data_IF_940169693326
#
_entry.id   IF_940169693326
#
_cell.length_a   1.000
_cell.length_b   1.000
_cell.length_c   1.000
_cell.angle_alpha   90.00
_cell.angle_beta   90.00
_cell.angle_gamma   90.00
#
_symmetry.space_group_name_H-M   'P 1'
#
loop_
_entity.id
_entity.type
_entity.pdbx_description
1 polymer ?
#
# COMPACT_ATOMS: atom_id res chain seq x y z
N UNK A 1 -5.49 0.77 -27.75
CA UNK A 1 -5.02 -0.44 -27.73
C UNK A 1 -4.68 -0.61 -26.89
N UNK A 2 -5.60 -2.23 -26.66
CA UNK A 2 -5.93 -2.74 -25.31
C UNK A 2 -4.67 -3.82 -25.10
N UNK A 3 -3.65 -3.30 -24.24
CA UNK A 3 -2.66 -4.35 -24.30
C UNK A 3 -3.28 -5.37 -22.91
N UNK A 4 -3.43 -6.58 -23.88
CA UNK A 4 -3.80 -8.13 -23.61
C UNK A 4 -2.24 -8.03 -22.57
N UNK A 5 -2.18 -8.26 -21.25
CA UNK A 5 -1.07 -8.69 -20.21
C UNK A 5 -1.29 -10.62 -20.18
N UNK A 6 -0.56 -11.35 -20.78
CA UNK A 6 -0.41 -12.43 -20.53
C UNK A 6 -0.76 -12.80 -19.24
N UNK A 7 -1.07 -13.54 -18.29
CA UNK A 7 -1.21 -14.22 -17.05
C UNK A 7 -0.19 -15.17 -16.82
N UNK A 8 1.05 -15.08 -16.62
CA UNK A 8 2.22 -16.06 -15.78
C UNK A 8 1.57 -16.89 -15.41
N UNK A 9 1.52 -18.54 -16.16
CA UNK A 9 1.29 -19.26 -15.40
C UNK A 9 2.64 -19.73 -14.22
N UNK A 10 2.35 -19.29 -12.94
CA UNK A 10 3.48 -19.83 -12.04
C UNK A 10 3.55 -21.32 -11.85
N UNK A 11 3.53 -22.31 -12.44
CA UNK A 11 3.11 -23.55 -12.09
C UNK A 11 4.67 -23.96 -11.20
N UNK A 12 4.87 -23.77 -9.87
CA UNK A 12 5.39 -23.82 -8.96
C UNK A 12 5.71 -25.48 -8.98
N UNK A 13 6.64 -26.36 -10.02
CA UNK A 13 7.03 -27.86 -9.92
C UNK A 13 7.90 -27.71 -8.78
N UNK A 14 7.23 -27.98 -7.25
CA UNK A 14 7.94 -28.64 -5.97
C UNK A 14 8.48 -29.89 -6.47
N UNK A 15 9.64 -30.01 -7.16
CA UNK A 15 10.23 -31.27 -7.30
C UNK A 15 10.98 -31.51 -5.75
N UNK A 16 10.20 -32.27 -5.01
CA UNK A 16 10.70 -33.07 -4.04
C UNK A 16 11.76 -33.78 -4.03
N UNK A 17 13.25 -33.70 -3.58
CA UNK A 17 14.29 -34.01 -4.00
C UNK A 17 14.53 -35.19 -2.86
N UNK A 18 13.94 -36.10 -2.99
CA UNK A 18 13.87 -37.34 -1.64
C UNK A 18 15.21 -38.03 -1.91
N UNK A 19 15.87 -37.43 -1.89
CA UNK A 19 17.64 -38.46 -1.90
C UNK A 19 18.61 -37.67 -0.74
N UNK A 20 17.93 -37.58 0.55
CA UNK A 20 18.43 -37.56 1.57
C UNK A 20 18.37 -38.77 2.06
N UNK A 21 18.96 -39.56 1.77
CA UNK A 21 19.69 -40.92 2.39
C UNK A 21 20.01 -40.35 3.92
N UNK A 22 19.29 -40.75 5.37
CA UNK A 22 20.06 -40.52 6.38
C UNK A 22 21.15 -41.76 6.32
N UNK A 23 22.19 -41.08 6.84
CA UNK A 23 23.47 -41.54 6.85
C UNK A 23 23.34 -42.32 8.49
N UNK A 24 22.61 -43.63 8.31
CA UNK A 24 22.32 -44.56 9.49
C UNK A 24 23.92 -44.78 10.06
N UNK A 25 24.54 -44.33 11.06
CA UNK A 25 25.42 -44.83 11.88
C UNK A 25 26.44 -46.13 11.54
N UNK A 26 27.09 -45.84 10.83
CA UNK A 26 28.13 -47.27 10.59
C UNK A 26 28.28 -47.78 11.78
N UNK A 27 27.78 -48.47 12.83
CA UNK A 27 28.20 -49.42 13.99
C UNK A 27 28.96 -50.35 13.24
N UNK A 28 30.05 -49.90 13.73
CA UNK A 28 31.36 -51.24 13.31
C UNK A 28 30.64 -52.09 14.45
N UNK A 29 29.93 -53.42 13.69
CA UNK A 29 30.12 -54.46 14.03
C UNK A 29 31.90 -54.93 14.64
N UNK A 30 32.25 -54.73 15.59
CA UNK A 30 33.49 -55.21 16.18
C UNK A 30 33.75 -56.63 15.57
N UNK A 31 34.17 -57.05 15.16
CA UNK A 31 34.45 -58.54 14.25
C UNK A 31 34.22 -59.40 15.66
N UNK A 32 33.03 -59.82 15.85
CA UNK A 32 33.02 -61.12 16.50
C UNK A 32 34.50 -62.49 15.99
N UNK A 33 35.63 -62.29 16.52
CA UNK A 33 36.82 -63.15 16.28
C UNK A 33 35.99 -64.15 15.97
N UNK A 34 35.57 -65.46 14.81
CA UNK A 34 35.76 -66.26 14.59
C UNK A 34 36.84 -67.42 15.11
N UNK A 35 36.18 -67.61 16.72
CA UNK A 35 37.32 -68.64 17.26
C UNK A 35 37.22 -69.97 16.67
N UNK A 36 38.22 -70.10 15.74
CA UNK A 36 38.12 -71.25 15.03
C UNK A 36 37.89 -72.44 15.88
N UNK A 37 36.76 -73.40 16.22
CA UNK A 37 36.44 -74.20 16.48
C UNK A 37 37.27 -75.98 16.42
N UNK A 38 38.31 -75.12 15.35
CA UNK A 38 39.50 -76.62 14.79
C UNK A 38 40.06 -76.91 15.40
N UNK A 39 40.74 -75.99 16.50
CA UNK A 39 41.55 -76.56 17.50
C UNK A 39 41.17 -77.37 18.80
N UNK A 40 40.18 -78.14 19.12
CA UNK A 40 39.63 -78.68 20.07
C UNK A 40 40.20 -80.23 19.64
N UNK A 41 41.40 -80.66 19.56
CA UNK A 41 41.56 -81.66 19.42
C UNK A 41 42.59 -81.83 20.79
N UNK A 42 41.66 -83.06 21.68
CA UNK A 42 41.73 -83.19 22.47
C UNK A 42 43.30 -84.81 22.39
N UNK A 43 44.10 -84.09 22.95
CA UNK A 43 45.43 -84.89 23.10
C UNK A 43 45.23 -86.13 23.55
N UNK A 44 45.57 -87.48 22.79
CA UNK A 44 44.73 -89.18 23.14
C UNK A 44 46.20 -89.51 24.14
N UNK A 45 45.55 -90.15 24.99
CA UNK A 45 46.59 -90.75 26.35
C UNK A 45 46.93 -91.99 25.61
N UNK A 46 48.21 -91.97 24.76
CA UNK A 46 48.71 -93.15 24.64
C UNK A 46 49.27 -94.10 24.69
N UNK A 47 49.05 -93.94 26.65
CA UNK A 47 49.53 -95.11 27.64
C UNK A 47 48.31 -95.54 28.21
N UNK A 48 47.02 -94.80 27.91
CA UNK A 48 45.45 -96.02 28.74
C UNK A 48 45.48 -96.97 27.78
N UNK A 49 45.80 -96.56 26.54
CA UNK A 49 46.11 -97.94 25.51
C UNK A 49 46.60 -98.72 25.25
N UNK A 50 48.06 -98.55 25.79
CA UNK A 50 48.56 -99.66 25.92
C UNK A 50 48.51 -100.27 26.88
N UNK A 51 48.10 -99.88 28.00
CA UNK A 51 47.52 -100.41 29.69
C UNK A 51 46.38 -101.50 29.06
N UNK A 52 45.46 -101.32 28.30
CA UNK A 52 44.71 -102.12 27.62
C UNK A 52 44.99 -103.29 27.04
N UNK A 53 46.25 -103.00 26.41
CA UNK A 53 46.83 -103.76 25.29
C UNK A 53 47.98 -104.83 26.07
N UNK A 54 47.77 -104.83 27.11
CA UNK A 54 48.68 -105.85 28.00
C UNK A 54 49.97 -106.25 27.76
N UNK A 55 50.49 -104.52 27.31
CA UNK A 55 52.04 -104.64 26.89
C UNK A 55 52.95 -103.97 28.44
N UNK A 56 53.99 -104.98 29.12
CA UNK A 56 54.45 -105.25 30.30
C UNK A 56 55.47 -104.13 30.70
N UNK A 57 55.60 -103.04 29.92
CA UNK A 57 56.45 -101.82 29.70
C UNK A 57 55.44 -100.55 29.68
N UNK A 58 54.51 -100.39 30.39
CA UNK A 58 53.89 -99.03 30.26
C UNK A 58 54.82 -98.09 31.33
N UNK A 59 55.36 -97.00 30.82
CA UNK A 59 55.65 -96.09 31.89
C UNK A 59 54.34 -95.10 32.32
N UNK A 60 54.13 -95.51 33.63
CA UNK A 60 53.12 -95.22 34.44
C UNK A 60 52.94 -93.67 34.56
N UNK A 61 54.22 -93.11 34.97
CA UNK A 61 54.75 -91.93 35.26
C UNK A 61 54.67 -91.18 33.91
N UNK A 62 54.69 -91.40 32.60
CA UNK A 62 54.40 -90.54 31.77
C UNK A 62 53.28 -90.73 31.19
N UNK A 63 52.40 -91.53 31.46
CA UNK A 63 50.84 -92.01 31.04
C UNK A 63 49.87 -90.96 32.12
N UNK A 64 50.35 -90.92 33.44
CA UNK A 64 50.17 -90.16 34.68
C UNK A 64 50.17 -88.78 34.05
N UNK A 65 51.48 -88.32 33.53
CA UNK A 65 52.00 -86.88 32.77
C UNK A 65 51.04 -86.48 31.98
N UNK A 66 50.71 -87.20 30.61
CA UNK A 66 50.01 -86.97 29.59
C UNK A 66 48.70 -87.05 29.96
N UNK A 67 48.06 -87.73 31.33
CA UNK A 67 46.37 -87.73 32.10
C UNK A 67 46.43 -85.97 32.91
N UNK A 68 47.62 -85.87 33.31
CA UNK A 68 47.48 -84.52 34.05
C UNK A 68 47.25 -83.19 32.77
N UNK A 69 48.18 -83.80 31.45
CA UNK A 69 48.12 -82.35 30.19
C UNK A 69 46.39 -82.31 29.84
N UNK A 70 46.05 -83.56 29.72
CA UNK A 70 44.89 -83.76 29.08
C UNK A 70 43.85 -83.23 30.24
N UNK A 71 43.92 -82.99 31.38
CA UNK A 71 42.92 -82.43 32.58
C UNK A 71 43.45 -80.83 32.18
N UNK A 72 44.59 -80.63 32.33
CA UNK A 72 45.00 -79.46 31.83
C UNK A 72 44.27 -78.65 30.74
N UNK A 73 44.69 -79.07 29.61
CA UNK A 73 44.02 -78.73 28.14
C UNK A 73 42.12 -78.59 28.05
N UNK A 74 41.48 -79.76 28.96
CA UNK A 74 40.26 -79.73 29.10
C UNK A 74 40.29 -78.39 30.61
N UNK A 75 40.60 -78.00 31.45
CA UNK A 75 40.76 -76.99 32.63
C UNK A 75 40.55 -75.78 31.59
N UNK A 76 41.42 -75.59 30.67
CA UNK A 76 41.60 -74.28 30.04
C UNK A 76 40.59 -74.11 28.58
N UNK A 77 39.93 -75.14 27.98
CA UNK A 77 39.21 -75.20 27.43
C UNK A 77 37.51 -75.08 27.84
N UNK A 78 37.53 -75.26 29.28
CA UNK A 78 36.51 -75.10 30.10
C UNK A 78 36.58 -73.69 30.56
N UNK A 79 37.36 -73.38 30.71
CA UNK A 79 37.88 -71.63 31.18
C UNK A 79 37.28 -70.94 30.20
N UNK A 80 37.39 -71.30 28.79
CA UNK A 80 37.45 -70.10 27.38
C UNK A 80 35.66 -70.23 26.94
N UNK A 81 35.46 -71.52 27.45
CA UNK A 81 33.85 -71.68 27.09
C UNK A 81 32.88 -71.17 28.23
N UNK A 82 33.55 -70.89 29.28
CA UNK A 82 33.17 -70.27 30.28
C UNK A 82 32.89 -68.77 30.21
N UNK A 83 34.22 -67.89 29.69
CA UNK A 83 34.28 -66.82 29.68
C UNK A 83 33.56 -66.61 28.06
N UNK A 84 33.45 -67.45 27.13
CA UNK A 84 32.67 -67.08 25.93
C UNK A 84 30.99 -66.95 26.57
N UNK A 85 31.25 -68.08 27.25
CA UNK A 85 29.67 -67.57 27.56
C UNK A 85 29.22 -66.01 28.34
N UNK A 86 30.39 -66.26 29.39
CA UNK A 86 30.05 -64.84 30.03
C UNK A 86 30.01 -63.21 29.23
N UNK A 87 30.84 -63.97 28.02
CA UNK A 87 30.93 -62.85 27.26
C UNK A 87 29.65 -62.60 26.76
N UNK A 88 29.09 -63.54 26.42
CA UNK A 88 27.86 -63.80 25.25
C UNK A 88 26.15 -63.50 26.13
N UNK A 89 26.41 -63.39 27.13
CA UNK A 89 25.07 -62.98 28.47
C UNK A 89 25.46 -61.25 28.30
N UNK A 90 26.54 -60.70 28.52
CA UNK A 90 26.61 -59.56 28.53
C UNK A 90 26.17 -59.05 27.15
N UNK A 91 26.91 -59.32 25.86
CA UNK A 91 25.94 -58.85 25.00
C UNK A 91 24.44 -59.11 24.59
N UNK A 92 23.72 -59.92 25.29
CA UNK A 92 22.67 -60.35 25.31
C UNK A 92 22.40 -59.34 26.31
N UNK A 93 22.58 -58.97 27.22
CA UNK A 93 21.87 -57.53 28.00
C UNK A 93 22.32 -56.56 27.53
N UNK A 94 23.35 -56.34 26.77
CA UNK A 94 23.57 -54.97 25.92
C UNK A 94 22.59 -54.80 24.76
N UNK A 95 22.65 -56.11 24.39
CA UNK A 95 20.74 -56.30 22.94
C UNK A 95 19.52 -55.85 23.53
N UNK A 96 19.61 -56.39 25.00
CA UNK A 96 18.16 -55.94 25.62
C UNK A 96 18.23 -54.58 25.52
N UNK A 97 18.96 -54.18 26.37
CA UNK A 97 18.89 -52.67 26.46
C UNK A 97 18.99 -51.77 25.40
N UNK A 98 19.72 -52.09 24.15
CA UNK A 98 18.93 -51.55 23.41
C UNK A 98 18.09 -51.21 22.28
N UNK A 99 17.34 -52.59 22.70
CA UNK A 99 15.99 -53.00 22.08
C UNK A 99 14.85 -52.28 22.89
N UNK A 100 14.96 -52.52 24.41
CA UNK A 100 14.53 -51.17 25.01
C UNK A 100 13.99 -49.80 24.88
N UNK A 101 15.93 -49.30 24.50
CA UNK A 101 15.64 -48.02 23.91
C UNK A 101 14.96 -47.47 22.37
N UNK A 102 15.37 -48.23 21.76
CA UNK A 102 14.31 -48.64 20.44
C UNK A 102 13.33 -48.44 20.18
N UNK A 103 12.35 -49.54 21.53
CA UNK A 103 11.18 -49.43 21.68
C UNK A 103 10.52 -47.78 22.06
N UNK A 104 11.09 -47.64 23.18
CA UNK A 104 10.60 -46.02 23.74
C UNK A 104 10.89 -45.17 22.62
N UNK A 105 11.97 -44.83 21.98
CA UNK A 105 12.05 -44.03 20.63
C UNK A 105 10.70 -44.59 19.86
N UNK A 106 10.59 -45.23 19.41
CA UNK A 106 9.62 -45.64 18.03
C UNK A 106 8.09 -45.25 18.96
N UNK A 107 7.82 -45.62 20.02
CA UNK A 107 6.74 -44.94 21.02
C UNK A 107 6.71 -43.51 20.65
N UNK A 108 7.85 -43.03 21.23
CA UNK A 108 7.62 -41.13 21.01
C UNK A 108 7.67 -40.97 19.62
N UNK A 109 7.86 -41.47 18.80
CA UNK A 109 7.84 -40.84 17.11
C UNK A 109 6.32 -41.51 16.44
N UNK A 110 6.03 -42.26 17.16
CA UNK A 110 4.54 -42.44 16.76
C UNK A 110 3.75 -41.58 17.47
N UNK A 111 3.83 -41.03 18.64
CA UNK A 111 3.42 -40.12 19.59
C UNK A 111 3.09 -38.55 18.80
N UNK A 112 4.46 -38.49 18.18
CA UNK A 112 4.95 -37.18 17.53
C UNK A 112 4.02 -36.99 16.19
N UNK A 113 4.26 -38.03 15.55
CA UNK A 113 3.53 -38.44 14.00
C UNK A 113 1.81 -37.94 14.55
N UNK A 114 1.30 -38.62 15.50
CA UNK A 114 -0.39 -38.45 15.60
C UNK A 114 -0.19 -37.10 15.94
N UNK A 115 0.23 -36.14 16.65
CA UNK A 115 0.51 -34.96 17.09
C UNK A 115 0.05 -33.69 15.66
N UNK A 116 1.17 -34.57 14.62
CA UNK A 116 1.50 -33.39 13.36
C UNK A 116 0.31 -33.99 12.58
N UNK A 117 -0.13 -35.04 12.86
CA UNK A 117 -1.63 -35.44 11.75
C UNK A 117 -2.75 -34.89 12.34
N UNK A 118 -3.04 -34.66 13.68
CA UNK A 118 -3.91 -33.85 14.04
C UNK A 118 -3.48 -32.23 14.39
N UNK A 119 -2.77 -31.64 13.98
CA UNK A 119 -2.22 -30.28 13.60
C UNK A 119 -2.18 -30.02 12.11
N UNK A 120 -2.44 -30.87 11.34
CA UNK A 120 -2.56 -30.45 9.87
C UNK A 120 -3.89 -30.75 9.50
N UNK A 121 -4.42 -29.09 9.06
CA UNK A 121 -5.84 -29.30 8.63
C UNK A 121 -5.48 -30.29 7.30
N UNK A 122 -7.08 -30.21 7.22
CA UNK A 122 -7.38 -31.13 6.13
C UNK A 122 -7.06 -30.68 4.82
N UNK A 123 -6.80 -31.83 3.60
CA UNK A 123 -7.09 -30.85 2.53
C UNK A 123 -8.03 -30.46 2.22
N UNK A 124 -9.29 -30.86 2.68
CA UNK A 124 -10.41 -30.01 2.99
C UNK A 124 -10.83 -28.97 3.26
N UNK A 125 -10.33 -28.55 4.58
CA UNK A 125 -10.02 -27.46 5.15
C UNK A 125 -9.13 -26.14 4.71
N UNK A 126 -8.10 -27.09 3.96
CA UNK A 126 -7.39 -26.02 3.13
C UNK A 126 -7.80 -25.64 1.72
N UNK A 127 -8.33 -26.29 1.37
CA UNK A 127 -9.62 -26.26 -0.23
C UNK A 127 -10.37 -24.87 0.57
N UNK A 128 -10.87 -25.08 1.40
CA UNK A 128 -12.23 -24.43 1.87
C UNK A 128 -11.57 -22.77 1.98
N UNK A 129 -10.50 -22.71 2.92
CA UNK A 129 -9.80 -21.36 2.79
C UNK A 129 -9.23 -20.90 1.90
N UNK A 130 -8.89 -21.84 0.60
CA UNK A 130 -8.47 -21.14 -0.36
C UNK A 130 -9.89 -20.36 -1.26
N UNK A 131 -10.57 -21.27 -1.31
CA UNK A 131 -11.87 -20.89 -1.96
C UNK A 131 -12.49 -19.55 -1.25
N UNK A 132 -12.43 -19.31 0.04
CA UNK A 132 -12.73 -18.40 0.93
C UNK A 132 -11.71 -16.98 0.12
N UNK A 133 -10.38 -17.51 0.86
CA UNK A 133 -9.48 -16.26 -0.51
C UNK A 133 -9.55 -15.72 -1.41
N UNK A 134 -10.11 -16.81 -2.34
CA UNK A 134 -10.62 -16.86 -4.17
C UNK A 134 -11.40 -15.45 -3.67
N UNK A 135 -12.96 -15.67 -3.10
CA UNK A 135 -13.81 -14.95 -3.04
C UNK A 135 -13.57 -13.56 -2.37
N UNK A 136 -12.79 -13.35 -1.10
CA UNK A 136 -12.33 -12.62 -1.03
C UNK A 136 -11.57 -11.37 -2.09
N UNK A 137 -10.69 -11.94 -2.60
CA UNK A 137 -9.75 -11.25 -3.63
C UNK A 137 -11.12 -10.73 -4.95
N UNK A 138 -11.59 -11.85 -5.54
CA UNK A 138 -12.50 -11.42 -6.27
C UNK A 138 -13.27 -10.43 -5.93
N UNK A 139 -13.98 -10.07 -4.74
CA UNK A 139 -14.67 -9.06 -3.84
C UNK A 139 -13.98 -7.94 -4.18
N UNK A 140 -12.49 -8.06 -3.50
CA UNK A 140 -12.03 -6.62 -3.38
C UNK A 140 -11.60 -5.99 -4.86
N UNK A 141 -11.48 -7.45 -5.68
CA UNK A 141 -11.03 -6.69 -7.37
C UNK A 141 -12.15 -5.62 -7.52
N UNK A 142 -13.35 -6.41 -7.25
CA UNK A 142 -14.96 -5.81 -7.95
C UNK A 142 -14.70 -4.13 -7.36
N UNK A 143 -14.90 -4.26 -5.81
CA UNK A 143 -14.98 -2.89 -4.61
C UNK A 143 -13.69 -1.80 -5.68
N UNK A 144 -12.19 -2.05 -5.98
CA UNK A 144 -11.36 -1.54 -7.12
C UNK A 144 -11.79 -0.83 -7.98
N UNK A 145 -12.56 -2.00 -9.01
CA UNK A 145 -12.74 -1.42 -10.50
C UNK A 145 -14.24 -0.42 -10.07
N UNK A 146 -15.23 -0.23 -9.02
CA UNK A 146 -15.92 0.41 -9.02
C UNK A 146 -15.49 1.87 -8.46
N UNK A 147 -14.28 1.77 -7.89
CA UNK A 147 -13.93 2.73 -7.28
C UNK A 147 -12.79 3.92 -8.69
N UNK A 148 -12.41 3.12 -9.23
CA UNK A 148 -11.43 3.23 -10.50
C UNK A 148 -12.62 4.13 -11.35
N UNK A 149 -14.30 3.53 -11.35
CA UNK A 149 -15.35 3.93 -12.15
C UNK A 149 -15.22 5.65 -11.39
N UNK A 150 -15.65 5.68 -10.14
CA UNK A 150 -16.34 6.92 -9.61
C UNK A 150 -14.92 7.82 -9.68
N UNK A 151 -13.66 7.47 -9.62
CA UNK A 151 -12.40 8.15 -9.54
C UNK A 151 -12.57 8.35 -11.08
N UNK A 152 -12.44 8.33 -12.11
CA UNK A 152 -12.93 8.32 -13.98
C UNK A 152 -14.14 9.52 -13.77
N UNK A 153 -15.47 9.21 -13.36
CA UNK A 153 -16.66 10.43 -13.29
C UNK A 153 -15.87 11.28 -12.54
N UNK A 154 -15.52 11.41 -11.16
CA UNK A 154 -15.07 12.53 -10.65
C UNK A 154 -13.89 13.91 -11.07
N UNK A 155 -13.13 13.23 -12.07
CA UNK A 155 -12.40 13.76 -13.11
C UNK A 155 -12.73 14.29 -13.78
N UNK A 156 -14.14 14.01 -14.88
CA UNK A 156 -14.35 14.06 -15.47
C UNK A 156 -15.73 15.70 -15.11
N UNK A 157 -16.20 15.08 -13.81
CA UNK A 157 -16.74 16.51 -13.22
C UNK A 157 -15.64 17.78 -13.03
N UNK A 158 -14.61 17.02 -12.17
CA UNK A 158 -13.52 18.10 -12.09
C UNK A 158 -13.43 19.48 -13.09
N UNK A 159 -13.39 18.16 -14.37
CA UNK A 159 -12.85 19.04 -15.84
C UNK A 159 -13.94 19.73 -15.68
N UNK A 160 -15.58 19.87 -16.36
CA UNK A 160 -16.85 20.44 -16.59
C UNK A 160 -16.60 21.27 -15.40
N UNK A 161 -16.36 21.67 -14.34
CA UNK A 161 -16.17 22.81 -13.23
C UNK A 161 -15.25 23.96 -13.86
N UNK A 162 -14.21 23.27 -14.05
CA UNK A 162 -12.68 24.32 -14.20
C UNK A 162 -13.41 24.50 -15.96
N UNK A 163 -13.71 24.18 -16.98
CA UNK A 163 -14.56 24.48 -17.78
C UNK A 163 -15.41 25.49 -17.94
N UNK A 164 -16.42 25.48 -16.65
CA UNK A 164 -17.44 26.44 -16.46
C UNK A 164 -16.68 27.57 -15.23
N UNK A 165 -15.49 27.20 -14.21
CA UNK A 165 -14.85 28.65 -14.45
C UNK A 165 -14.16 29.60 -15.12
N UNK A 166 -13.75 28.43 -16.31
CA UNK A 166 -12.98 29.39 -16.91
C UNK A 166 -13.70 30.73 -17.93
N UNK A 167 -15.23 29.57 -18.74
CA UNK A 167 -15.99 30.58 -18.75
C UNK A 167 -16.28 32.14 -17.85
N UNK A 168 -16.87 31.48 -16.58
CA UNK A 168 -17.33 32.58 -15.77
C UNK A 168 -16.17 34.04 -15.68
N UNK A 169 -14.84 33.39 -15.94
CA UNK A 169 -13.63 34.52 -15.90
C UNK A 169 -13.85 35.39 -17.13
N UNK A 170 -13.83 34.74 -18.37
CA UNK A 170 -14.16 35.58 -19.42
C UNK A 170 -15.21 36.43 -19.71
N UNK A 171 -16.56 35.90 -18.66
CA UNK A 171 -17.69 36.77 -18.94
C UNK A 171 -17.67 38.09 -17.71
N UNK A 172 -16.50 37.78 -17.27
CA UNK A 172 -16.18 38.74 -16.02
C UNK A 172 -15.02 39.62 -16.81
N UNK A 173 -14.13 39.40 -17.17
CA UNK A 173 -13.38 40.53 -18.17
C UNK A 173 -14.29 41.18 -19.16
N UNK A 174 -15.17 40.49 -19.63
CA UNK A 174 -15.97 41.28 -20.64
C UNK A 174 -17.03 42.36 -20.33
N UNK A 175 -17.55 42.03 -19.14
CA UNK A 175 -18.54 42.52 -18.40
C UNK A 175 -17.92 43.89 -17.72
N UNK A 176 -16.52 43.63 -17.30
CA UNK A 176 -15.55 44.78 -17.04
C UNK A 176 -15.22 45.72 -17.95
N UNK A 177 -14.92 45.12 -18.97
CA UNK A 177 -14.77 45.94 -20.11
C UNK A 177 -16.03 46.93 -20.63
N UNK A 178 -17.03 46.17 -20.42
CA UNK A 178 -18.63 46.70 -21.07
C UNK A 178 -18.48 48.13 -20.10
N UNK A 179 -18.38 47.88 -18.27
CA UNK A 179 -18.44 49.06 -17.69
C UNK A 179 -17.41 50.31 -17.90
N UNK A 180 -16.36 49.53 -18.30
CA UNK A 180 -15.09 50.59 -17.89
C UNK A 180 -15.71 51.53 -19.24
N UNK A 181 -15.79 51.15 -20.45
CA UNK A 181 -16.88 51.79 -21.72
C UNK A 181 -18.04 52.88 -21.36
N UNK A 182 -19.47 52.35 -20.21
CA UNK A 182 -20.15 52.90 -20.03
C UNK A 182 -19.59 54.37 -18.79
N UNK A 183 -18.49 53.89 -18.23
CA UNK A 183 -18.27 55.08 -17.32
C UNK A 183 -17.87 56.21 -18.15
N UNK A 184 -16.99 55.40 -19.05
CA UNK A 184 -16.48 56.85 -20.36
C UNK A 184 -17.61 57.45 -20.80
N UNK A 185 -18.52 56.79 -20.95
CA UNK A 185 -19.38 57.44 -21.99
C UNK A 185 -20.28 58.16 -21.32
N UNK A 186 -20.80 57.84 -20.02
CA UNK A 186 -21.17 58.83 -19.00
C UNK A 186 -20.41 59.89 -18.61
N UNK A 187 -19.15 59.84 -18.57
CA UNK A 187 -18.48 60.80 -18.19
C UNK A 187 -18.38 61.95 -19.42
N UNK A 188 -18.10 61.64 -20.45
CA UNK A 188 -18.15 62.27 -21.55
C UNK A 188 -19.63 63.24 -21.67
N UNK A 189 -20.67 61.95 -21.36
CA UNK A 189 -21.79 62.81 -21.38
C UNK A 189 -22.62 64.45 -19.52
N UNK A 190 -21.84 63.36 -19.22
CA UNK A 190 -21.51 64.91 -18.01
C UNK A 190 -20.88 66.16 -18.21
N UNK A 191 -19.97 65.56 -19.12
CA UNK A 191 -19.42 67.17 -19.47
C UNK A 191 -20.51 67.83 -20.62
N UNK A 192 -20.93 67.34 -21.12
CA UNK A 192 -21.83 68.09 -22.17
C UNK A 192 -22.81 68.60 -21.80
N UNK A 193 -23.47 68.47 -20.34
CA UNK A 193 -24.77 68.56 -19.90
C UNK A 193 -23.96 69.96 -19.11
N UNK A 194 -23.00 69.58 -18.39
CA UNK A 194 -22.51 70.88 -17.68
C UNK A 194 -22.40 72.13 -18.26
N UNK A 195 -21.84 72.06 -19.76
CA UNK A 195 -21.50 72.81 -21.01
C UNK A 195 -23.32 73.37 -21.43
N UNK A 196 -24.21 72.62 -21.70
CA UNK A 196 -25.60 73.07 -21.67
C UNK A 196 -25.70 74.19 -21.06
N UNK A 197 -25.81 73.88 -19.52
CA UNK A 197 -26.27 74.16 -18.13
C UNK A 197 -25.51 75.40 -18.03
N UNK A 198 -24.19 76.01 -18.55
CA UNK A 198 -23.48 77.22 -18.30
C UNK A 198 -23.66 78.25 -19.65
N UNK A 199 -24.06 77.56 -20.59
CA UNK A 199 -25.06 78.14 -21.88
C UNK A 199 -26.37 78.94 -21.17
N UNK A 200 -27.11 77.89 -20.68
CA UNK A 200 -28.80 78.34 -20.09
C UNK A 200 -28.59 79.16 -19.33
N UNK A 201 -27.37 79.31 -18.35
CA UNK A 201 -27.23 80.05 -16.92
C UNK A 201 -27.09 81.74 -17.61
N UNK A 202 -26.05 81.33 -18.99
CA UNK A 202 -25.62 83.16 -19.67
C UNK A 202 -26.46 83.81 -20.46
N UNK A 203 -27.52 82.71 -21.24
CA UNK A 203 -28.58 83.21 -21.49
C UNK A 203 -30.11 83.51 -21.08
N UNK A 204 -29.89 83.20 -19.47
CA UNK A 204 -31.15 83.65 -18.93
C UNK A 204 -30.41 84.84 -18.51
N UNK A 205 -28.86 85.01 -17.81
CA UNK A 205 -28.59 86.63 -17.71
C UNK A 205 -28.46 87.52 -18.71
N UNK A 206 -28.78 86.92 -20.20
CA UNK A 206 -28.39 87.71 -21.18
C UNK A 206 -29.75 88.38 -21.06
N UNK A 207 -31.06 87.65 -21.27
CA UNK A 207 -32.16 88.10 -21.68
C UNK A 207 -32.57 88.61 -20.09
N UNK A 208 -32.61 88.52 -18.55
CA UNK A 208 -32.35 89.61 -17.61
C UNK A 208 -31.91 90.63 -17.99
N UNK A 209 -30.73 91.41 -18.83
CA UNK A 209 -30.26 92.04 -19.11
C UNK A 209 -30.70 92.67 -20.09
N UNK A 210 -31.42 92.09 -21.31
CA UNK A 210 -32.40 92.97 -22.24
C UNK A 210 -33.89 93.63 -21.57
N UNK A 211 -34.49 92.71 -21.12
CA UNK A 211 -35.46 92.90 -20.69
C UNK A 211 -35.55 94.08 -19.52
N UNK A 212 -34.19 94.44 -18.48
CA UNK A 212 -34.19 95.84 -18.57
C UNK A 212 -33.63 96.91 -18.67
N UNK A 213 -32.57 96.48 -20.05
CA UNK A 213 -32.60 97.71 -20.80
C UNK A 213 -34.14 98.02 -21.30
N UNK A 214 -34.97 96.95 -22.04
CA UNK A 214 -36.33 97.10 -22.92
C UNK A 214 -37.33 98.32 -21.84
N UNK A 215 -37.17 98.03 -19.75
CA UNK A 215 -37.82 98.89 -19.20
C UNK A 215 -37.47 99.83 -19.44
N UNK A 216 -35.78 100.32 -19.04
CA UNK A 216 -35.23 101.65 -19.32
C UNK A 216 -35.21 102.34 -20.26
N UNK A 217 -35.50 101.59 -21.66
CA UNK A 217 -35.78 102.83 -22.67
C UNK A 217 -37.34 102.81 -22.85
N UNK A 218 -38.51 101.82 -22.19
CA UNK A 218 -39.61 101.93 -22.31
C UNK A 218 -39.60 103.61 -21.36
N UNK A 219 -39.15 103.67 -20.07
CA UNK A 219 -39.41 104.14 -19.34
C UNK A 219 -38.97 106.10 -19.42
N UNK A 220 -37.61 106.03 -20.43
CA UNK A 220 -37.39 106.93 -21.38
C UNK A 220 -38.32 107.55 -22.31
N UNK A 221 -38.94 106.61 -23.29
CA UNK A 221 -39.67 106.97 -23.79
C UNK A 221 -40.97 107.73 -23.76
N UNK A 222 -41.59 107.01 -22.40
CA UNK A 222 -42.62 107.45 -21.63
C UNK A 222 -42.28 108.98 -20.91
N UNK A 223 -41.04 109.22 -20.66
CA UNK A 223 -40.53 110.54 -20.26
C UNK A 223 -40.53 111.63 -21.27
N UNK A 224 -39.90 111.39 -22.68
CA UNK A 224 -39.88 112.05 -23.54
C UNK A 224 -41.14 112.53 -23.82
N UNK A 225 -41.97 111.59 -23.97
CA UNK A 225 -43.54 112.07 -24.33
C UNK A 225 -44.15 113.12 -23.44
N UNK A 226 -44.00 112.67 -22.15
CA UNK A 226 -44.27 113.67 -21.45
C UNK A 226 -43.66 115.13 -21.86
N UNK A 227 -42.67 115.07 -21.76
CA UNK A 227 -41.74 116.41 -21.64
C UNK A 227 -42.36 117.22 -22.77
N UNK A 228 -42.69 115.98 -24.19
CA UNK A 228 -42.35 117.05 -25.20
C UNK A 228 -44.11 117.36 -25.56
N UNK A 229 -44.99 116.83 -24.43
CA UNK A 229 -46.45 116.72 -24.02
C UNK A 229 -46.27 118.54 -23.42
N UNK A 230 -45.48 118.33 -22.52
CA UNK A 230 -45.64 119.59 -21.81
C UNK A 230 -44.71 121.22 -22.43
N UNK A 231 -43.77 120.68 -23.44
CA UNK A 231 -43.45 121.61 -24.27
C UNK A 231 -44.35 122.01 -24.85
N UNK A 232 -45.67 121.51 -25.68
CA UNK A 232 -46.09 121.72 -26.57
C UNK A 232 -47.48 122.33 -25.77
N UNK A 233 -48.35 122.15 -24.51
CA UNK A 233 -48.31 123.24 -23.37
C UNK A 233 -48.24 124.11 -23.24
N UNK A 234 -47.00 124.85 -23.39
CA UNK A 234 -46.12 125.39 -22.54
C UNK A 234 -45.81 126.15 -24.06
N UNK A 235 -45.91 125.58 -25.01
CA UNK A 235 -46.12 126.91 -26.74
C UNK A 235 -47.44 127.49 -26.79
N UNK A 236 -48.32 126.38 -26.29
CA UNK A 236 -49.93 126.71 -26.91
C UNK A 236 -50.49 128.07 -25.38
N UNK A 237 -50.05 127.86 -24.57
CA UNK A 237 -49.90 129.24 -23.23
C UNK A 237 -49.25 130.22 -23.69
N UNK A 238 -48.08 130.35 -24.24
CA UNK A 238 -47.41 131.09 -24.48
C UNK A 238 -47.89 131.78 -25.96
N UNK A 239 -48.52 131.04 -26.77
CA UNK A 239 -49.07 131.60 -28.06
C UNK A 239 -50.43 132.62 -27.60
N UNK A 240 -51.13 131.96 -26.48
CA UNK A 240 -52.47 132.64 -26.31
C UNK A 240 -51.93 134.18 -25.22
N UNK A 241 -51.39 133.76 -24.07
CA UNK A 241 -50.52 135.11 -23.65
C UNK A 241 -49.96 136.31 -24.65
N UNK A 242 -49.06 136.13 -26.05
CA UNK A 242 -48.98 136.88 -26.66
C UNK A 242 -50.02 137.42 -27.58
N UNK A 243 -51.10 136.38 -28.30
CA UNK A 243 -52.89 137.02 -28.50
C UNK A 243 -53.21 138.32 -27.90
N UNK A 244 -52.76 137.66 -26.36
CA UNK A 244 -53.93 138.92 -25.77
C UNK A 244 -52.99 140.12 -25.09
N UNK A 245 -51.71 140.18 -25.08
CA UNK A 245 -50.46 141.17 -25.34
C UNK A 245 -50.43 142.25 -26.56
N UNK A 246 -50.92 141.57 -27.50
CA UNK A 246 -51.35 142.64 -28.66
C UNK A 246 -52.62 143.26 -28.96
N UNK A 247 -53.23 142.80 -27.99
CA UNK A 247 -54.84 143.74 -27.99
C UNK A 247 -54.70 144.65 -26.78
N UNK A 248 -53.76 145.11 -25.90
CA UNK A 248 -53.68 146.31 -25.21
C UNK A 248 -52.67 147.41 -25.93
#
# INVERSE_FOLDING_TARGET
MMSTQTLEKHQTDISFDSDQQMDMTSLEIQQVSETSTQDLVMPQISGLEALKEGTFTVDLEKTISDMLLVIKNMEAQLENVLSINASLEKEVNVSKDMILQLKNEKSQLQSTIQQLESQMPSKREMQIQIDHISEEKNQAIRHNRDLQMDNQQMKKDIQKLNDAVNTFEEEKIDARMEIDYLEVQIKSQQITERKYHEKINALRGEKIALTDKLKSLQDELKQAYSDQFKAYQDVKQNRQKQEEGHNG
#
